data_IF_660208071025
#
_entry.id   IF_660208071025
#
_cell.length_a   1.000
_cell.length_b   1.000
_cell.length_c   1.000
_cell.angle_alpha   90.00
_cell.angle_beta   90.00
_cell.angle_gamma   90.00
#
_symmetry.space_group_name_H-M   'P 1'
#
loop_
_entity.id
_entity.type
_entity.pdbx_description
1 polymer ?
#
# COMPACT_ATOMS: atom_id res chain seq x y z
N UNK A 1 9.13 -13.22 16.08
CA UNK A 1 8.41 -13.11 17.03
C UNK A 1 6.76 -12.45 15.94
N UNK A 2 6.08 -13.54 16.28
CA UNK A 2 4.85 -13.47 15.24
C UNK A 2 3.67 -12.36 16.55
N UNK A 3 3.62 -10.97 15.80
CA UNK A 3 2.77 -10.18 17.13
C UNK A 3 1.23 -11.25 16.90
N UNK A 4 0.52 -11.52 18.29
CA UNK A 4 -0.83 -11.96 18.19
C UNK A 4 -1.83 -10.82 18.04
N UNK A 5 -2.44 -10.45 16.71
CA UNK A 5 -2.88 -9.43 16.17
C UNK A 5 -4.59 -10.03 17.25
N UNK A 6 -4.46 -11.15 17.33
CA UNK A 6 -6.41 -12.01 18.32
C UNK A 6 -5.95 -10.78 19.67
N UNK A 7 -4.71 -10.76 20.36
CA UNK A 7 -4.55 -10.63 22.03
C UNK A 7 -4.47 -8.73 21.69
N UNK A 8 -3.99 -8.24 20.68
CA UNK A 8 -4.30 -7.26 20.31
C UNK A 8 -5.33 -6.01 19.66
N UNK A 9 -6.16 -7.16 19.28
CA UNK A 9 -7.60 -6.72 18.95
C UNK A 9 -8.47 -6.76 20.03
N UNK A 10 -8.51 -7.61 21.34
CA UNK A 10 -8.88 -8.26 22.13
C UNK A 10 -8.92 -7.14 23.44
N UNK A 11 -7.57 -6.69 23.56
CA UNK A 11 -7.59 -5.73 24.16
C UNK A 11 -7.58 -4.59 23.84
N UNK A 12 -8.09 -4.22 23.02
CA UNK A 12 -8.32 -2.74 21.96
C UNK A 12 -10.09 -2.48 22.25
N UNK A 13 -10.89 -3.64 22.00
CA UNK A 13 -11.71 -3.56 22.43
C UNK A 13 -12.79 -3.84 23.64
N UNK A 14 -11.87 -4.52 24.46
CA UNK A 14 -12.36 -4.68 26.29
C UNK A 14 -11.34 -3.93 27.21
N UNK A 15 -10.24 -3.87 26.94
CA UNK A 15 -9.35 -3.04 28.32
C UNK A 15 -8.69 -1.72 27.93
N UNK A 16 -8.68 -1.17 26.71
CA UNK A 16 -8.03 0.11 26.00
C UNK A 16 -9.14 1.26 26.49
N UNK A 17 -8.14 1.57 27.36
CA UNK A 17 -8.52 3.20 28.05
C UNK A 17 -7.74 4.17 27.40
N UNK A 18 -8.62 5.18 26.63
CA UNK A 18 -7.53 5.96 26.38
C UNK A 18 -7.63 7.39 27.37
N UNK A 19 -6.57 7.84 27.02
CA UNK A 19 -5.95 9.35 28.21
C UNK A 19 -7.90 10.16 27.88
N UNK A 20 -8.13 10.82 28.78
CA UNK A 20 -9.08 11.62 29.18
C UNK A 20 -8.76 12.50 28.11
N UNK A 21 -7.73 13.39 28.25
CA UNK A 21 -7.09 14.42 27.83
C UNK A 21 -6.48 14.22 26.30
N UNK A 22 -6.19 13.25 25.94
CA UNK A 22 -5.54 12.92 24.57
C UNK A 22 -5.59 14.12 23.39
N UNK A 23 -4.86 14.97 23.54
CA UNK A 23 -4.65 15.47 22.24
C UNK A 23 -4.86 15.41 20.57
N UNK A 24 -4.51 13.70 20.61
CA UNK A 24 -4.74 13.40 19.24
C UNK A 24 -5.63 12.26 19.25
N UNK A 25 -6.28 11.54 19.97
CA UNK A 25 -7.36 10.82 19.66
C UNK A 25 -8.54 11.50 19.47
N UNK A 26 -9.42 11.56 18.44
CA UNK A 26 -10.93 11.61 18.16
C UNK A 26 -11.81 10.83 18.97
N UNK A 27 -13.03 11.07 19.39
CA UNK A 27 -13.69 10.37 19.72
C UNK A 27 -15.37 11.35 19.52
N UNK A 28 -16.27 9.61 19.36
CA UNK A 28 -17.47 10.10 19.25
C UNK A 28 -17.76 10.77 17.97
N UNK A 29 -17.91 12.07 17.50
CA UNK A 29 -18.96 12.68 16.23
C UNK A 29 -17.43 13.00 15.64
N UNK A 30 -16.39 13.59 16.11
CA UNK A 30 -15.27 14.40 15.47
C UNK A 30 -14.56 13.20 14.94
N UNK A 31 -14.50 11.72 15.76
CA UNK A 31 -13.49 10.66 15.36
C UNK A 31 -14.88 9.72 13.84
N UNK A 32 -16.20 10.00 13.68
CA UNK A 32 -16.88 9.88 12.48
C UNK A 32 -16.70 10.48 11.37
N UNK A 33 -16.78 11.65 11.47
CA UNK A 33 -16.52 12.56 10.63
C UNK A 33 -14.89 12.16 10.09
N UNK A 34 -13.93 12.20 10.42
CA UNK A 34 -12.65 11.89 9.98
C UNK A 34 -12.63 10.69 9.42
N UNK A 35 -13.40 9.50 10.06
CA UNK A 35 -13.27 8.36 9.70
C UNK A 35 -14.00 8.86 7.99
N UNK A 36 -15.27 9.01 7.81
CA UNK A 36 -15.19 9.45 6.88
C UNK A 36 -14.36 10.55 5.27
N UNK A 37 -14.20 11.60 6.17
CA UNK A 37 -13.05 11.91 5.15
C UNK A 37 -11.82 11.18 4.79
N UNK A 38 -11.19 10.19 5.90
CA UNK A 38 -10.34 9.19 5.22
C UNK A 38 -10.88 8.39 3.96
N UNK A 39 -12.21 7.96 4.48
CA UNK A 39 -12.85 6.83 3.52
C UNK A 39 -12.60 7.29 2.29
N UNK A 40 -13.46 8.75 2.08
CA UNK A 40 -13.62 9.73 0.96
C UNK A 40 -12.32 9.79 -0.06
N UNK A 41 -11.29 10.16 1.04
CA UNK A 41 -9.72 10.77 0.33
C UNK A 41 -9.00 8.86 0.02
N UNK A 42 -9.31 7.60 0.54
CA UNK A 42 -8.68 6.77 0.27
C UNK A 42 -9.25 6.04 -0.79
N UNK A 43 -9.92 6.55 -1.62
CA UNK A 43 -10.25 6.33 -2.98
C UNK A 43 -10.88 4.49 -2.80
N UNK A 44 -11.79 4.40 -1.77
CA UNK A 44 -12.17 2.97 -1.20
C UNK A 44 -11.61 1.87 -0.25
N UNK A 45 -12.39 0.84 0.06
CA UNK A 45 -11.47 -0.18 1.25
C UNK A 45 -9.86 -0.51 -0.16
N UNK A 46 -8.98 -0.88 0.84
CA UNK A 46 -8.37 -1.39 0.21
C UNK A 46 -8.71 -2.58 -0.67
N UNK A 47 -8.02 -2.93 -1.98
CA UNK A 47 -8.38 -3.89 -2.57
C UNK A 47 -7.21 -5.18 -1.62
N UNK A 48 -7.77 -5.49 -0.34
CA UNK A 48 -7.41 -7.25 -0.29
C UNK A 48 -8.29 -8.00 -0.82
N UNK A 49 -7.37 -8.19 -2.28
CA UNK A 49 -7.62 -9.67 -3.07
C UNK A 49 -8.42 -10.59 -1.90
N UNK A 50 -9.48 -11.37 -1.58
CA UNK A 50 -10.33 -11.49 -0.40
C UNK A 50 -9.67 -12.98 -0.75
N UNK A 51 -8.82 -13.54 -1.99
CA UNK A 51 -8.28 -14.76 -2.36
C UNK A 51 -6.77 -14.72 -1.55
N UNK A 52 -6.02 -13.64 -1.92
CA UNK A 52 -5.21 -13.29 -1.71
C UNK A 52 -4.48 -13.95 -0.61
N UNK A 53 -3.17 -15.01 -0.54
CA UNK A 53 -3.28 -16.00 0.50
C UNK A 53 -2.29 -14.85 1.53
N UNK A 54 -2.22 -14.37 3.34
CA UNK A 54 -1.76 -13.95 3.85
C UNK A 54 -0.67 -13.39 3.46
N UNK A 55 0.38 -12.64 3.26
CA UNK A 55 1.61 -12.95 3.24
C UNK A 55 1.81 -12.97 1.75
N UNK A 56 1.22 -13.18 0.74
CA UNK A 56 1.45 -13.07 -0.31
C UNK A 56 2.15 -11.73 -1.17
N UNK A 57 3.20 -10.98 -0.75
CA UNK A 57 3.82 -9.74 -1.35
C UNK A 57 4.07 -10.26 -2.82
N UNK A 58 4.15 -9.48 -3.08
CA UNK A 58 4.46 -9.79 -4.96
C UNK A 58 6.20 -9.94 -5.07
N UNK A 59 6.87 -10.92 -5.53
CA UNK A 59 8.29 -11.27 -5.44
C UNK A 59 9.08 -10.20 -5.84
N UNK A 60 10.18 -9.56 -5.08
CA UNK A 60 10.83 -8.44 -5.55
C UNK A 60 11.97 -8.82 -6.48
N UNK A 61 12.28 -8.02 -7.04
CA UNK A 61 13.44 -8.51 -8.57
C UNK A 61 14.27 -7.30 -8.13
N UNK A 62 15.57 -7.47 -7.95
CA UNK A 62 16.34 -6.11 -8.18
C UNK A 62 17.65 -6.37 -9.44
N UNK A 63 17.56 -5.34 -10.06
CA UNK A 63 18.47 -4.98 -10.89
C UNK A 63 19.55 -4.16 -10.78
N UNK A 64 20.20 -4.08 -11.75
CA UNK A 64 21.50 -2.76 -12.02
C UNK A 64 20.77 -1.57 -13.00
N UNK A 65 20.98 -0.77 -13.34
CA UNK A 65 20.68 0.15 -13.94
C UNK A 65 21.87 1.17 -14.09
N UNK A 66 22.09 1.15 -15.53
CA UNK A 66 22.73 2.67 -15.60
C UNK A 66 22.45 3.43 -14.88
N UNK A 67 23.06 5.22 -14.44
CA UNK A 67 22.11 5.91 -13.81
C UNK A 67 21.28 6.75 -14.57
N UNK A 68 21.76 7.08 -16.09
CA UNK A 68 20.78 7.79 -16.95
C UNK A 68 19.33 7.14 -17.20
N UNK A 69 19.28 5.88 -17.01
CA UNK A 69 18.05 4.89 -17.43
C UNK A 69 17.20 5.18 -16.03
N UNK A 70 17.90 5.30 -14.84
CA UNK A 70 16.89 5.44 -13.72
C UNK A 70 16.46 6.71 -13.66
N UNK A 71 17.10 7.95 -13.87
CA UNK A 71 16.75 9.08 -14.17
C UNK A 71 15.47 9.46 -15.17
N UNK A 72 15.68 8.97 -16.00
CA UNK A 72 14.48 8.33 -17.19
C UNK A 72 13.06 8.13 -16.54
N UNK A 73 13.63 6.75 -15.88
CA UNK A 73 12.30 6.33 -15.16
C UNK A 73 11.46 7.37 -14.50
N UNK A 74 12.61 7.94 -13.50
CA UNK A 74 12.01 9.05 -12.07
C UNK A 74 11.45 10.12 -12.94
N UNK A 75 12.17 10.85 -14.03
CA UNK A 75 11.47 11.84 -14.78
C UNK A 75 10.43 11.49 -15.50
N UNK A 76 10.00 10.13 -16.53
CA UNK A 76 8.75 10.13 -16.42
C UNK A 76 7.53 9.45 -15.53
N UNK A 77 7.95 9.07 -14.14
CA UNK A 77 7.24 8.57 -12.92
C UNK A 77 6.67 10.37 -12.67
N UNK A 78 7.37 11.27 -12.86
CA UNK A 78 7.30 12.64 -12.45
C UNK A 78 6.37 13.41 -13.34
N UNK A 79 6.52 12.98 -14.61
CA UNK A 79 5.71 13.67 -15.88
C UNK A 79 3.72 12.88 -15.98
N UNK A 80 3.85 11.42 -15.32
CA UNK A 80 2.48 10.75 -15.73
C UNK A 80 1.92 10.91 -14.22
N UNK A 81 2.60 11.54 -12.78
CA UNK A 81 2.17 11.80 -11.69
C UNK A 81 1.90 10.08 -11.18
N UNK A 82 2.86 9.30 -11.53
CA UNK A 82 2.90 7.71 -11.26
C UNK A 82 4.08 7.35 -10.54
N UNK A 83 4.32 6.40 -9.65
CA UNK A 83 5.27 5.97 -8.95
C UNK A 83 6.26 4.94 -9.99
N UNK A 84 7.65 5.33 -9.59
CA UNK A 84 8.51 4.30 -10.68
C UNK A 84 8.76 3.38 -10.87
N UNK A 85 7.81 2.17 -9.46
CA UNK A 85 7.54 1.05 -9.62
C UNK A 85 6.84 0.73 -10.17
N UNK A 86 5.30 1.32 -10.28
CA UNK A 86 4.44 1.00 -11.26
C UNK A 86 4.78 0.90 -13.49
N UNK A 87 5.58 2.37 -13.53
CA UNK A 87 6.31 2.41 -14.64
C UNK A 87 7.08 1.14 -14.94
N UNK A 88 8.08 1.07 -14.22
CA UNK A 88 8.71 -0.49 -14.30
C UNK A 88 7.80 -1.95 -14.51
N UNK A 89 7.30 -2.34 -13.22
CA UNK A 89 6.29 -2.82 -13.71
C UNK A 89 5.25 -3.04 -15.18
N UNK A 90 5.02 -2.15 -15.67
CA UNK A 90 4.27 -1.97 -16.82
C UNK A 90 5.11 -2.01 -18.01
N UNK A 91 6.52 -1.60 -18.07
CA UNK A 91 7.27 -1.49 -18.90
C UNK A 91 7.89 -2.87 -19.18
N UNK A 92 7.99 -4.14 -18.11
CA UNK A 92 8.07 -5.48 -17.71
C UNK A 92 7.52 -6.20 -18.42
N UNK A 93 5.98 -5.88 -18.29
CA UNK A 93 4.98 -6.57 -18.66
C UNK A 93 4.48 -6.56 -19.88
N UNK A 94 4.92 -4.91 -20.48
CA UNK A 94 4.48 -4.91 -22.21
C UNK A 94 5.75 -5.67 -23.07
N UNK A 95 7.39 -5.49 -21.71
CA UNK A 95 8.00 -6.31 -22.69
C UNK A 95 7.95 -7.77 -22.83
N UNK A 96 7.54 -8.61 -21.87
CA UNK A 96 6.87 -10.41 -21.96
C UNK A 96 5.95 -10.25 -23.13
N UNK A 97 4.98 -9.21 -22.68
CA UNK A 97 3.64 -9.54 -23.93
C UNK A 97 4.29 -9.34 -25.71
N UNK A 98 5.54 -8.54 -25.82
CA UNK A 98 5.87 -8.50 -27.06
C UNK A 98 6.96 -9.50 -27.38
N UNK A 99 7.48 -10.33 -26.42
CA UNK A 99 8.61 -11.38 -26.15
C UNK A 99 8.17 -12.66 -25.81
N UNK A 100 6.80 -13.18 -26.37
CA UNK A 100 6.49 -14.47 -25.91
C UNK A 100 7.25 -15.57 -26.01
N UNK A 101 7.92 -16.59 -24.96
CA UNK A 101 8.44 -17.79 -25.10
C UNK A 101 8.15 -18.23 -26.25
N UNK A 102 9.17 -18.88 -27.06
CA UNK A 102 8.32 -20.27 -27.77
C UNK A 102 8.26 -21.25 -26.96
N UNK A 103 7.02 -21.74 -27.15
CA UNK A 103 6.83 -22.95 -26.63
C UNK A 103 7.62 -24.32 -26.58
#
# INVERSE_FOLDING_TARGET
MSKDYSDAADWAEHDMELPKDSKSALRGHAAAEFGAEVLRRAGGRPALDPTATPGAHSPRRQVRLPQELSDQVDELATRTATRPASIMRQAIQDYVDRHPSPA
#
